data_IF_514880251384
#
_entry.id   IF_514880251384
#
_cell.length_a   1.000
_cell.length_b   1.000
_cell.length_c   1.000
_cell.angle_alpha   90.00
_cell.angle_beta   90.00
_cell.angle_gamma   90.00
#
_symmetry.space_group_name_H-M   'P 1'
#
loop_
_entity.id
_entity.type
_entity.pdbx_description
1 polymer ?
#
# COMPACT_ATOMS: atom_id res chain seq x y z
N UNK A 1 1.49 15.74 7.56
CA UNK A 1 1.14 14.59 7.91
C UNK A 1 0.12 13.94 8.59
N UNK A 2 -0.94 14.58 9.80
CA UNK A 2 -2.23 13.95 9.49
C UNK A 2 -3.01 14.24 9.30
N UNK A 3 -3.12 15.09 8.03
CA UNK A 3 -4.51 15.43 6.70
C UNK A 3 -4.45 14.62 6.09
N UNK A 4 -3.37 13.85 4.90
CA UNK A 4 -3.98 13.25 3.88
C UNK A 4 -4.69 12.10 4.07
N UNK A 5 -4.28 11.08 5.13
CA UNK A 5 -4.66 9.67 5.36
C UNK A 5 -6.26 10.05 6.16
N UNK A 6 -7.25 10.79 5.84
CA UNK A 6 -8.57 11.48 6.45
C UNK A 6 -9.61 9.67 5.75
N UNK A 7 -9.45 9.77 4.81
CA UNK A 7 -10.14 8.78 4.13
C UNK A 7 -9.56 7.36 4.56
N UNK A 8 -9.96 6.56 5.97
CA UNK A 8 -9.57 5.63 6.23
C UNK A 8 -9.27 3.99 5.59
N UNK A 9 -9.56 4.36 4.64
CA UNK A 9 -10.37 2.95 3.60
C UNK A 9 -10.90 3.67 2.07
N UNK A 10 -10.23 3.34 1.33
CA UNK A 10 -10.43 3.88 -0.20
C UNK A 10 -10.70 2.21 -0.97
N UNK A 11 -11.61 2.01 -1.66
CA UNK A 11 -12.51 0.99 -2.75
C UNK A 11 -11.26 1.42 -4.10
N UNK A 12 -10.23 0.77 -4.35
CA UNK A 12 -10.16 0.67 -5.55
C UNK A 12 -9.91 -0.55 -6.78
N UNK A 13 -10.13 -0.16 -7.66
CA UNK A 13 -10.81 -1.16 -8.87
C UNK A 13 -9.32 -1.53 -9.38
N UNK A 14 -9.06 -2.47 -9.55
CA UNK A 14 -8.10 -3.19 -10.11
C UNK A 14 -8.15 -4.15 -11.16
N UNK A 15 -7.18 -4.62 -12.16
CA UNK A 15 -7.81 -5.71 -13.05
C UNK A 15 -7.47 -6.71 -12.83
N UNK A 16 -8.18 -7.99 -12.55
CA UNK A 16 -7.97 -9.42 -12.47
C UNK A 16 -6.51 -9.81 -12.61
N UNK A 17 -5.97 -10.79 -11.47
CA UNK A 17 -4.73 -11.10 -11.14
C UNK A 17 -3.58 -10.29 -10.95
N UNK A 18 -3.89 -8.62 -10.09
CA UNK A 18 -3.43 -7.80 -9.56
C UNK A 18 -2.51 -7.95 -8.60
N UNK A 19 -1.37 -7.66 -8.76
CA UNK A 19 -0.59 -7.65 -7.28
C UNK A 19 -0.95 -6.81 -6.12
N UNK A 20 -0.20 -6.83 -5.42
CA UNK A 20 0.04 -5.85 -3.33
C UNK A 20 1.00 -4.63 -4.37
N UNK A 21 1.57 -4.82 -5.17
CA UNK A 21 2.40 -3.27 -5.92
C UNK A 21 1.89 -2.59 -6.88
N UNK A 22 0.76 -3.56 -7.44
CA UNK A 22 -0.24 -2.71 -8.87
C UNK A 22 -1.44 -2.31 -7.91
N UNK A 23 -1.71 -2.65 -6.86
CA UNK A 23 -3.09 -1.82 -5.59
C UNK A 23 -1.86 -0.61 -5.36
N UNK A 24 -1.15 -0.55 -4.60
CA UNK A 24 -0.36 0.56 -4.24
C UNK A 24 0.36 1.49 -5.30
N UNK A 25 0.37 1.41 -6.16
CA UNK A 25 0.94 2.36 -7.69
C UNK A 25 -0.66 3.06 -7.73
N UNK A 26 -1.91 2.02 -7.86
CA UNK A 26 -3.12 2.65 -8.34
C UNK A 26 -3.64 3.20 -7.29
N UNK A 27 -3.36 3.19 -5.90
CA UNK A 27 -3.28 4.10 -5.02
C UNK A 27 -2.54 5.39 -4.62
N UNK A 28 -1.34 5.35 -4.99
CA UNK A 28 -0.67 6.47 -4.90
C UNK A 28 -0.92 7.30 -6.47
N UNK A 29 -1.03 6.93 -7.36
CA UNK A 29 -1.98 7.29 -9.02
C UNK A 29 -3.12 8.47 -8.78
N UNK A 30 -3.81 7.89 -7.20
CA UNK A 30 -5.14 8.75 -7.28
C UNK A 30 -4.79 9.45 -5.98
N UNK A 31 -3.79 9.07 -5.14
CA UNK A 31 -3.58 10.30 -4.02
C UNK A 31 -2.76 11.23 -4.72
N UNK A 32 -2.30 11.63 -6.22
CA UNK A 32 -1.26 12.38 -6.54
C UNK A 32 0.05 12.38 -6.07
N UNK A 33 0.67 13.46 -6.19
CA UNK A 33 2.04 13.41 -5.59
C UNK A 33 2.61 13.76 -4.06
N UNK A 34 1.78 14.13 -3.31
CA UNK A 34 2.33 14.24 -2.21
C UNK A 34 2.04 12.68 -1.53
N UNK A 35 0.96 11.79 -2.18
CA UNK A 35 0.67 10.67 -1.77
C UNK A 35 1.84 9.54 -2.01
N UNK A 36 2.55 9.78 -3.31
CA UNK A 36 3.69 9.28 -3.87
C UNK A 36 4.52 9.64 -2.93
N UNK A 37 5.01 11.09 -2.44
CA UNK A 37 6.25 10.96 -2.10
C UNK A 37 6.79 10.17 -0.67
N UNK A 38 5.35 9.81 -0.04
CA UNK A 38 5.05 9.19 1.42
C UNK A 38 5.20 8.27 1.28
N UNK A 39 4.82 7.18 0.05
CA UNK A 39 4.86 5.88 -0.07
C UNK A 39 6.20 5.51 -0.83
N UNK A 40 6.04 5.86 -1.69
CA UNK A 40 7.65 5.88 -2.99
C UNK A 40 8.94 6.46 -2.46
N UNK A 41 9.78 5.51 -2.73
CA UNK A 41 11.49 6.26 -2.53
C UNK A 41 11.92 5.61 -3.76
N UNK A 42 12.83 6.38 -4.33
CA UNK A 42 13.46 5.94 -5.46
C UNK A 42 12.61 5.02 -6.61
N UNK A 43 11.42 5.56 -6.99
CA UNK A 43 10.83 4.65 -8.22
C UNK A 43 10.16 3.04 -7.24
N UNK A 44 10.50 2.97 -6.05
CA UNK A 44 9.77 1.71 -5.14
C UNK A 44 9.28 1.75 -4.11
N UNK A 45 8.50 1.25 -3.40
CA UNK A 45 7.98 1.30 -2.61
C UNK A 45 8.70 1.43 -0.84
N UNK A 46 8.42 2.61 -0.40
CA UNK A 46 9.36 2.87 0.86
C UNK A 46 9.76 2.14 2.17
N UNK A 47 10.35 1.29 2.02
CA UNK A 47 11.19 0.27 2.91
C UNK A 47 10.55 0.62 4.08
N UNK A 48 10.14 2.05 4.61
CA UNK A 48 10.02 2.43 6.08
C UNK A 48 8.22 2.00 6.21
N UNK A 49 7.89 1.56 5.62
CA UNK A 49 6.19 1.37 5.49
C UNK A 49 5.98 -0.58 5.69
N UNK A 50 5.41 -0.58 6.51
CA UNK A 50 4.53 -1.80 6.56
C UNK A 50 3.46 -2.18 5.51
N UNK A 51 3.53 -3.04 5.11
CA UNK A 51 2.45 -3.98 3.93
C UNK A 51 1.56 -4.70 4.67
N UNK A 52 0.05 -5.09 4.47
CA UNK A 52 -0.25 -6.19 5.08
C UNK A 52 -1.40 -6.09 3.88
N UNK A 53 -1.60 -7.80 4.01
CA UNK A 53 -2.80 -8.21 3.10
C UNK A 53 -3.43 -8.79 3.92
N UNK A 54 -5.19 -8.50 4.32
CA UNK A 54 -5.75 -9.42 5.19
C UNK A 54 -4.92 -9.78 6.46
N UNK A 55 -4.81 -8.43 7.02
CA UNK A 55 -3.83 -8.51 8.71
C UNK A 55 -2.65 -9.37 8.38
N UNK A 56 -2.09 -9.95 7.19
CA UNK A 56 -0.69 -10.52 7.22
C UNK A 56 -0.03 -10.03 6.47
N UNK A 57 1.27 -9.77 7.10
CA UNK A 57 2.80 -9.51 6.41
C UNK A 57 2.70 -9.56 5.05
N UNK A 58 2.94 -9.07 3.99
CA UNK A 58 3.19 -9.14 2.41
C UNK A 58 4.76 -9.73 2.53
N UNK A 59 5.86 -9.09 3.46
CA UNK A 59 6.78 -9.23 3.50
C UNK A 59 7.25 -10.95 3.70
N UNK A 60 6.44 -11.13 4.64
CA UNK A 60 6.35 -12.79 5.22
C UNK A 60 5.30 -13.79 4.32
N UNK A 61 4.62 -13.20 3.50
CA UNK A 61 3.82 -14.46 2.57
C UNK A 61 4.35 -14.36 1.37
N UNK A 62 5.39 -13.97 0.78
CA UNK A 62 5.98 -14.10 -0.30
C UNK A 62 6.47 -12.64 -0.79
N UNK A 63 6.30 -11.55 -0.25
CA UNK A 63 6.23 -10.36 -0.93
C UNK A 63 5.42 -9.49 -1.66
N UNK A 64 5.39 -8.10 -2.57
CA UNK A 64 4.83 -7.28 -2.96
C UNK A 64 4.22 -7.83 -4.17
N UNK A 65 4.44 -8.87 -4.64
CA UNK A 65 4.28 -9.88 -6.23
C UNK A 65 3.29 -10.32 -5.93
N UNK A 66 2.32 -10.71 -4.43
CA UNK A 66 1.27 -11.64 -4.39
C UNK A 66 0.40 -11.03 -5.10
N UNK A 67 -0.76 -11.67 -5.61
CA UNK A 67 -1.80 -11.83 -6.31
C UNK A 67 -3.06 -11.72 -5.45
N UNK A 68 -3.91 -10.54 -5.67
CA UNK A 68 -4.99 -9.39 -4.71
C UNK A 68 -6.32 -10.68 -5.58
N UNK A 69 -7.10 -10.52 -4.93
CA UNK A 69 -8.63 -11.15 -5.12
C UNK A 69 -9.06 -10.07 -4.42
N UNK A 70 -10.59 -10.20 -5.54
CA UNK A 70 -11.88 -9.34 -4.77
C UNK A 70 -12.21 -9.31 -3.64
N UNK A 71 -12.45 -8.17 -2.83
CA UNK A 71 -12.74 -7.82 -1.31
C UNK A 71 -11.13 -8.52 -0.06
N UNK A 72 -10.24 -8.50 -0.93
CA UNK A 72 -8.86 -8.58 -0.29
C UNK A 72 -9.15 -6.93 0.43
N UNK A 73 -8.56 -6.78 1.35
CA UNK A 73 -7.90 -5.73 2.09
C UNK A 73 -6.22 -5.85 2.09
N UNK A 74 -6.18 -4.23 1.70
CA UNK A 74 -4.66 -3.97 2.06
C UNK A 74 -4.23 -3.06 2.92
N UNK A 75 -3.58 -2.97 3.98
CA UNK A 75 -3.12 -1.66 4.40
C UNK A 75 -1.43 -1.77 4.53
N UNK A 76 -1.77 -0.35 4.45
CA UNK A 76 -0.19 0.76 4.02
C UNK A 76 -0.14 1.68 5.51
N UNK A 77 1.08 0.87 6.44
CA UNK A 77 1.24 1.67 7.52
C UNK A 77 2.90 2.42 7.88
N UNK A 78 2.93 3.15 8.46
CA UNK A 78 3.97 3.86 8.86
C UNK A 78 5.09 2.78 9.79
N UNK A 79 6.16 2.57 9.23
CA UNK A 79 6.88 1.74 10.32
C UNK A 79 7.37 3.23 11.19
N UNK A 80 6.42 2.76 12.47
CA UNK A 80 7.16 3.76 13.73
C UNK A 80 7.84 2.96 14.82
N UNK A 81 9.27 3.34 14.63
CA UNK A 81 10.21 3.05 15.02
C UNK A 81 9.80 4.46 16.63
N UNK A 82 9.27 3.31 17.80
CA UNK A 82 9.08 3.94 18.85
C UNK A 82 10.08 4.24 19.23
N UNK A 83 10.38 5.61 19.88
CA UNK A 83 11.39 5.78 21.29
C UNK A 83 10.73 6.31 22.18
#
# INVERSE_FOLDING_TARGET
MRRLLKEKIIDVEVPNDSTVRQVVNRVVELGGEELRELIMHDNDISGNLILMLNKKDVETLGGIDIVVHDGDEVAILPHVQGG
#
